data_IF_514058468354
#
_entry.id   IF_514058468354
#
_cell.length_a   1.000
_cell.length_b   1.000
_cell.length_c   1.000
_cell.angle_alpha   90.00
_cell.angle_beta   90.00
_cell.angle_gamma   90.00
#
_symmetry.space_group_name_H-M   'P 1'
#
loop_
_entity.id
_entity.type
_entity.pdbx_description
1 polymer ?
#
# COMPACT_ATOMS: atom_id res chain seq x y z
N UNK A 1 84.54 5.51 -17.48
CA UNK A 1 84.28 4.60 -18.10
C UNK A 1 82.67 3.90 -17.60
N UNK A 2 81.80 3.46 -18.73
CA UNK A 2 80.26 3.00 -18.97
C UNK A 2 80.33 2.24 -17.12
N UNK A 3 78.84 2.72 -16.98
CA UNK A 3 77.29 2.49 -17.52
C UNK A 3 76.22 2.58 -16.65
N UNK A 4 75.57 3.04 -17.41
CA UNK A 4 74.32 2.55 -18.46
C UNK A 4 72.74 2.89 -16.92
N UNK A 5 71.48 2.94 -16.79
CA UNK A 5 70.86 3.72 -17.76
C UNK A 5 69.61 3.54 -16.99
N UNK A 6 68.58 4.74 -17.57
CA UNK A 6 66.66 4.80 -17.15
C UNK A 6 65.81 4.44 -16.64
N UNK A 7 65.53 5.19 -16.82
CA UNK A 7 63.88 4.61 -15.77
C UNK A 7 63.12 5.23 -14.47
N UNK A 8 63.38 6.68 -14.45
CA UNK A 8 62.25 7.19 -13.33
C UNK A 8 61.34 8.31 -14.12
N UNK A 9 60.61 7.52 -15.15
CA UNK A 9 59.38 8.75 -15.78
C UNK A 9 58.73 7.09 -15.98
N UNK A 10 57.07 7.20 -15.31
CA UNK A 10 55.97 6.95 -15.48
C UNK A 10 55.17 6.42 -14.33
N UNK A 11 55.50 7.11 -12.94
CA UNK A 11 54.84 6.28 -11.88
C UNK A 11 54.65 7.53 -11.46
N UNK A 12 54.54 8.47 -11.43
CA UNK A 12 53.75 9.99 -10.74
C UNK A 12 52.58 10.80 -11.67
N UNK A 13 52.13 10.25 -12.41
CA UNK A 13 50.92 11.05 -13.40
C UNK A 13 49.67 9.33 -13.45
N UNK A 14 49.95 8.64 -12.67
CA UNK A 14 49.04 7.55 -12.42
C UNK A 14 47.96 7.77 -11.42
N UNK A 15 47.77 8.54 -10.15
CA UNK A 15 47.36 8.54 -9.05
C UNK A 15 46.48 9.87 -9.01
N UNK A 16 46.72 10.38 -10.00
CA UNK A 16 46.03 11.87 -10.06
C UNK A 16 44.75 11.95 -10.88
N UNK A 17 44.61 10.85 -12.01
CA UNK A 17 43.37 11.21 -13.18
C UNK A 17 42.56 9.97 -13.07
N UNK A 18 42.76 8.96 -11.48
CA UNK A 18 41.18 8.36 -11.05
C UNK A 18 40.42 8.60 -10.42
N UNK A 19 40.98 10.15 -9.53
CA UNK A 19 39.79 10.85 -9.31
C UNK A 19 38.51 11.88 -9.81
N UNK A 20 38.72 11.59 -11.11
CA UNK A 20 38.28 12.59 -11.96
C UNK A 20 36.96 11.99 -13.26
N UNK A 21 36.63 11.06 -12.74
CA UNK A 21 36.49 9.47 -13.64
C UNK A 21 34.94 8.77 -12.77
N UNK A 22 34.67 9.33 -11.59
CA UNK A 22 34.11 8.55 -10.86
C UNK A 22 33.00 9.89 -10.08
N UNK A 23 32.19 10.94 -11.18
CA UNK A 23 30.99 11.40 -10.69
C UNK A 23 30.54 10.70 -11.63
N UNK A 24 29.82 9.71 -12.22
CA UNK A 24 28.93 9.75 -13.34
C UNK A 24 27.88 10.31 -12.96
N UNK A 25 27.12 10.97 -13.35
CA UNK A 25 25.87 11.48 -13.53
C UNK A 25 25.03 10.04 -13.72
N UNK A 26 24.10 10.24 -13.37
CA UNK A 26 22.92 9.37 -13.56
C UNK A 26 23.07 8.14 -12.15
N UNK A 27 21.69 8.00 -12.31
CA UNK A 27 20.59 6.76 -11.44
C UNK A 27 21.14 6.48 -10.47
N UNK A 28 20.17 6.29 -9.36
CA UNK A 28 18.53 5.97 -9.45
C UNK A 28 18.14 6.50 -8.20
N UNK A 29 16.44 6.93 -8.00
CA UNK A 29 15.59 7.17 -7.50
C UNK A 29 16.21 6.45 -6.14
N UNK A 30 15.59 7.10 -4.86
CA UNK A 30 15.85 6.09 -3.71
C UNK A 30 14.87 5.15 -3.78
N UNK A 31 14.77 3.89 -4.28
CA UNK A 31 13.99 3.00 -3.80
C UNK A 31 14.03 3.34 -2.64
N UNK A 32 12.99 3.64 -2.04
CA UNK A 32 12.16 3.10 -0.43
C UNK A 32 11.88 1.86 -0.54
N UNK A 33 12.99 1.24 0.25
CA UNK A 33 12.76 -0.04 0.57
C UNK A 33 11.40 -0.04 1.01
N UNK A 34 9.87 -0.31 0.81
CA UNK A 34 8.70 -0.10 1.40
C UNK A 34 9.13 -1.15 2.69
N UNK A 35 8.10 -0.69 3.84
CA UNK A 35 8.15 -1.17 4.81
C UNK A 35 6.87 -2.22 4.54
N UNK A 36 7.73 -3.58 4.63
CA UNK A 36 7.41 -5.05 5.14
C UNK A 36 6.67 -5.05 6.27
N UNK A 37 5.24 -4.99 6.29
CA UNK A 37 4.43 -4.97 7.78
C UNK A 37 3.77 -6.58 8.17
N UNK A 38 4.28 -7.46 7.36
CA UNK A 38 3.93 -8.49 8.09
C UNK A 38 2.23 -9.12 7.36
N UNK A 39 2.10 -8.18 6.28
CA UNK A 39 0.75 -8.28 5.47
C UNK A 39 1.41 -7.91 4.09
N UNK A 40 1.87 -6.98 3.81
CA UNK A 40 2.51 -6.57 2.41
C UNK A 40 3.32 -5.40 2.66
N UNK A 41 3.71 -4.82 1.81
CA UNK A 41 4.88 -3.66 1.35
C UNK A 41 4.02 -2.48 0.75
N UNK A 42 4.37 -1.21 1.13
CA UNK A 42 3.61 -0.43 1.05
C UNK A 42 5.06 0.15 0.66
N UNK A 43 5.19 0.66 -0.33
CA UNK A 43 6.73 0.99 -1.04
C UNK A 43 6.61 2.62 -1.11
N UNK A 44 5.61 3.16 -1.62
CA UNK A 44 5.30 4.32 -1.36
C UNK A 44 4.37 5.14 -0.53
N UNK A 45 4.52 4.44 0.77
CA UNK A 45 3.70 4.83 1.78
C UNK A 45 2.28 5.67 1.84
N UNK A 46 1.41 5.31 0.71
CA UNK A 46 0.15 5.63 0.26
C UNK A 46 -1.04 4.71 1.39
N UNK A 47 -0.24 4.24 2.00
CA UNK A 47 -0.95 3.10 3.03
C UNK A 47 -2.35 2.09 2.66
N UNK A 48 -2.08 1.82 1.40
CA UNK A 48 -2.72 0.92 0.63
C UNK A 48 -1.35 -0.04 0.28
N UNK A 49 -1.40 -1.75 0.67
CA UNK A 49 -0.20 -2.72 0.08
C UNK A 49 -0.33 -2.53 -1.34
N UNK A 50 1.19 -2.25 -1.84
CA UNK A 50 1.11 -2.39 -3.43
C UNK A 50 1.02 -3.27 -4.14
N UNK A 51 0.52 -5.14 -3.78
CA UNK A 51 -0.28 -5.44 -4.81
C UNK A 51 -1.62 -5.42 -4.91
N UNK A 52 -1.96 -4.80 -4.12
CA UNK A 52 -3.51 -4.34 -3.86
C UNK A 52 -3.87 -3.12 -4.61
N UNK A 53 -2.76 -1.82 -4.52
CA UNK A 53 -2.29 -0.79 -5.36
C UNK A 53 -2.70 -0.95 -6.88
N UNK A 54 -1.82 -2.18 -6.89
CA UNK A 54 -1.43 -2.26 -8.57
C UNK A 54 -2.62 -2.54 -9.21
N UNK A 55 -3.36 -3.47 -8.02
CA UNK A 55 -4.75 -3.97 -9.08
C UNK A 55 -5.59 -3.27 -9.54
N UNK A 56 -5.87 -1.97 -8.30
CA UNK A 56 -6.70 -0.84 -8.68
C UNK A 56 -6.44 -0.32 -9.45
N UNK A 57 -5.05 0.14 -9.82
CA UNK A 57 -4.21 0.98 -10.83
C UNK A 57 -4.47 0.31 -12.26
N UNK A 58 -3.85 -1.26 -12.47
CA UNK A 58 -4.38 -2.03 -13.28
C UNK A 58 -5.46 -1.66 -13.92
N UNK A 59 -6.70 -2.18 -13.02
CA UNK A 59 -7.98 -2.41 -13.26
C UNK A 59 -8.95 -1.15 -13.99
N UNK A 60 -7.99 0.52 -13.15
CA UNK A 60 -9.03 1.09 -13.44
C UNK A 60 -7.83 2.51 -13.83
N UNK A 61 -7.25 2.23 -14.74
CA UNK A 61 -5.86 2.93 -15.29
C UNK A 61 -6.40 4.71 -15.47
N UNK A 62 -7.51 4.97 -16.07
CA UNK A 62 -7.81 6.09 -16.57
C UNK A 62 -9.20 6.62 -15.32
N UNK A 63 -9.76 6.03 -14.52
CA UNK A 63 -10.27 6.89 -13.68
C UNK A 63 -10.05 6.98 -12.06
N UNK A 64 -9.27 7.78 -11.73
CA UNK A 64 -8.94 8.45 -10.84
C UNK A 64 -9.78 8.06 -9.84
N UNK A 65 -10.93 8.90 -9.92
CA UNK A 65 -11.81 8.40 -9.06
C UNK A 65 -12.14 8.20 -8.52
N UNK A 66 -12.48 6.39 -9.36
CA UNK A 66 -12.82 5.06 -9.00
C UNK A 66 -11.68 4.49 -8.15
N UNK A 67 -10.21 4.91 -8.29
CA UNK A 67 -8.87 4.37 -8.15
C UNK A 67 -8.93 5.12 -6.40
N UNK A 68 -9.28 6.24 -6.28
CA UNK A 68 -9.14 6.67 -5.09
C UNK A 68 -10.45 5.85 -4.12
N UNK A 69 -11.52 6.00 -4.71
CA UNK A 69 -12.98 5.00 -3.92
C UNK A 69 -12.11 3.66 -3.87
N UNK A 70 -11.63 2.95 -3.74
CA UNK A 70 -10.88 1.43 -3.73
C UNK A 70 -9.96 1.62 -2.91
N UNK A 71 -9.14 2.67 -3.37
CA UNK A 71 -7.63 2.86 -2.42
C UNK A 71 -8.27 3.27 -0.92
N UNK A 72 -9.42 3.94 -0.68
CA UNK A 72 -10.41 4.26 0.39
C UNK A 72 -10.68 3.16 1.36
N UNK A 73 -11.61 1.95 0.48
CA UNK A 73 -12.26 0.74 0.52
C UNK A 73 -10.93 -0.56 1.14
N UNK A 74 -9.69 -0.37 0.70
CA UNK A 74 -8.20 -1.45 0.69
C UNK A 74 -7.99 -0.61 2.06
N UNK A 75 -7.73 0.52 2.65
CA UNK A 75 -7.29 0.87 4.00
C UNK A 75 -8.46 0.97 4.52
N UNK A 76 -9.90 0.93 4.77
CA UNK A 76 -10.80 -0.01 5.33
C UNK A 76 -10.68 -1.17 6.00
N UNK A 77 -10.59 -2.37 4.71
CA UNK A 77 -10.02 -3.78 4.68
C UNK A 77 -8.75 -4.06 5.49
N UNK A 78 -7.89 -3.19 5.72
CA UNK A 78 -6.72 -2.91 6.11
C UNK A 78 -6.53 -3.09 7.44
N UNK A 79 -7.33 -1.93 7.70
CA UNK A 79 -7.78 -1.67 9.12
C UNK A 79 -8.53 -2.94 9.83
N UNK A 80 -9.12 -3.72 9.16
CA UNK A 80 -9.78 -4.86 9.82
C UNK A 80 -9.10 -5.91 9.99
N UNK A 81 -7.66 -5.77 9.07
CA UNK A 81 -6.63 -7.33 8.76
C UNK A 81 -5.70 -6.95 10.09
N UNK A 82 -5.26 -5.94 9.99
CA UNK A 82 -4.84 -5.60 11.58
C UNK A 82 -5.20 -5.48 12.70
N UNK A 83 -6.44 -5.38 13.44
CA UNK A 83 -7.68 -5.72 14.00
C UNK A 83 -7.51 -6.90 14.36
N UNK A 84 -8.05 -7.73 13.44
CA UNK A 84 -8.15 -9.16 13.44
C UNK A 84 -6.85 -9.68 13.99
N UNK A 85 -5.62 -9.09 13.22
CA UNK A 85 -4.09 -9.79 13.91
C UNK A 85 -4.22 -9.67 15.45
N UNK A 86 -4.70 -8.40 15.61
CA UNK A 86 -4.40 -7.70 17.01
C UNK A 86 -5.31 -7.95 18.10
N UNK A 87 -6.27 -8.98 17.69
CA UNK A 87 -7.52 -9.21 18.56
C UNK A 87 -7.68 -8.08 19.21
N UNK A 88 -7.77 -6.86 18.74
CA UNK A 88 -8.36 -5.66 18.97
C UNK A 88 -9.90 -5.29 18.64
N UNK A 89 -10.82 -5.24 19.80
CA UNK A 89 -11.90 -5.03 19.51
C UNK A 89 -12.36 -3.80 19.02
N UNK A 90 -11.95 -2.81 19.46
CA UNK A 90 -12.09 -1.24 19.62
C UNK A 90 -11.56 -0.75 17.69
N UNK A 91 -10.52 -1.64 17.51
CA UNK A 91 -9.93 -1.21 16.18
C UNK A 91 -10.47 -2.37 15.12
N UNK A 92 -11.48 -3.34 15.64
CA UNK A 92 -11.95 -4.17 14.53
C UNK A 92 -13.43 -2.97 14.67
N UNK A 93 -14.06 -2.47 15.57
CA UNK A 93 -15.24 -1.40 15.78
C UNK A 93 -14.81 -0.31 14.27
N UNK A 94 -13.60 0.53 14.82
CA UNK A 94 -13.46 1.56 13.67
C UNK A 94 -13.48 0.74 12.71
N UNK A 95 -12.45 -0.40 12.18
CA UNK A 95 -12.32 -0.68 10.79
C UNK A 95 -13.71 -0.95 10.12
N UNK A 96 -15.21 -1.89 10.92
CA UNK A 96 -16.14 -1.81 10.38
C UNK A 96 -16.70 -0.15 10.12
N UNK A 97 -16.42 0.68 10.55
CA UNK A 97 -17.40 2.00 10.55
C UNK A 97 -16.65 2.16 9.25
N UNK A 98 -14.83 1.95 9.14
CA UNK A 98 -14.28 2.39 7.91
C UNK A 98 -14.62 1.92 6.85
N UNK A 99 -14.68 0.63 6.47
CA UNK A 99 -15.42 -0.13 5.98
C UNK A 99 -16.71 -0.04 5.54
N UNK A 100 -18.03 0.07 6.08
CA UNK A 100 -19.29 0.79 5.45
C UNK A 100 -19.60 2.21 4.96
N UNK A 101 -18.84 3.42 5.42
CA UNK A 101 -18.05 4.39 4.83
C UNK A 101 -17.96 4.35 3.72
N UNK A 102 -17.22 3.49 3.44
CA UNK A 102 -16.41 3.11 2.06
C UNK A 102 -17.40 2.59 1.09
N UNK A 103 -17.87 1.52 1.85
CA UNK A 103 -18.99 0.57 0.67
C UNK A 103 -20.11 1.57 0.65
N UNK A 104 -20.72 2.98 1.63
CA UNK A 104 -21.43 3.36 0.37
C UNK A 104 -20.71 4.61 -0.24
N UNK A 105 -19.23 5.35 -0.23
CA UNK A 105 -19.05 5.86 -1.36
C UNK A 105 -19.09 4.86 -2.59
N UNK A 106 -18.89 3.54 -2.35
CA UNK A 106 -18.55 3.23 -3.46
C UNK A 106 -20.13 2.86 -4.46
N UNK A 107 -21.22 2.76 -3.27
CA UNK A 107 -22.36 2.62 -3.97
C UNK A 107 -22.90 4.02 -5.13
N UNK A 108 -22.25 5.25 -4.48
CA UNK A 108 -22.56 6.18 -4.90
C UNK A 108 -21.37 6.26 -6.31
N UNK A 109 -20.57 5.81 -6.21
CA UNK A 109 -19.45 5.77 -7.47
C UNK A 109 -20.27 4.72 -8.38
N UNK A 110 -20.70 3.77 -8.17
CA UNK A 110 -21.62 3.45 -9.03
C UNK A 110 -22.88 3.33 -9.34
N UNK A 111 -23.23 4.82 -9.16
CA UNK A 111 -24.53 5.37 -9.26
C UNK A 111 -25.69 4.51 -8.73
N UNK A 112 -25.45 3.99 -7.63
CA UNK A 112 -26.47 3.17 -7.59
C UNK A 112 -26.27 1.35 -7.80
N UNK A 113 -25.74 1.21 -8.70
CA UNK A 113 -25.70 0.13 -9.53
C UNK A 113 -24.99 -0.99 -8.30
N UNK A 114 -26.33 -1.81 -7.96
CA UNK A 114 -25.96 -2.90 -6.94
C UNK A 114 -25.08 -4.10 -7.41
N UNK A 115 -25.27 -3.96 -8.73
CA UNK A 115 -24.46 -5.70 -8.98
C UNK A 115 -22.92 -4.94 -9.53
N UNK A 116 -22.51 -3.55 -9.87
CA UNK A 116 -21.70 -3.30 -10.27
C UNK A 116 -20.57 -2.77 -8.94
N UNK A 117 -21.65 -2.61 -7.59
CA UNK A 117 -21.32 -2.25 -6.59
C UNK A 117 -20.85 -3.69 -5.85
N UNK A 118 -21.11 -4.64 -5.78
CA UNK A 118 -21.34 -6.06 -5.23
C UNK A 118 -20.23 -6.39 -5.86
N UNK A 119 -19.73 -6.73 -7.40
CA UNK A 119 -18.40 -6.93 -8.13
C UNK A 119 -17.22 -6.30 -7.93
N UNK A 120 -17.56 -4.99 -7.21
CA UNK A 120 -15.70 -4.37 -7.12
C UNK A 120 -16.12 -4.46 -5.44
N UNK A 121 -17.08 -4.43 -5.00
CA UNK A 121 -16.32 -4.49 -3.66
C UNK A 121 -16.13 -6.14 -3.50
N UNK A 122 -16.52 -7.32 -3.71
CA UNK A 122 -16.00 -8.88 -3.88
C UNK A 122 -14.75 -8.58 -4.36
N UNK A 123 -14.09 -8.04 -5.21
CA UNK A 123 -13.25 -8.48 -6.07
C UNK A 123 -12.23 -7.50 -5.22
N UNK A 124 -12.12 -6.66 -4.61
CA UNK A 124 -11.22 -5.91 -3.72
C UNK A 124 -10.74 -6.99 -2.76
N UNK A 125 -11.60 -7.30 -1.84
CA UNK A 125 -12.15 -8.30 -0.95
C UNK A 125 -11.15 -9.81 -1.03
N UNK A 126 -11.40 -9.96 -2.49
CA UNK A 126 -10.88 -11.44 -2.82
C UNK A 126 -9.49 -10.97 -3.15
N UNK A 127 -9.08 -10.32 -4.00
CA UNK A 127 -7.31 -9.68 -4.06
C UNK A 127 -6.48 -9.32 -2.95
N UNK A 128 -7.21 -9.13 -2.11
CA UNK A 128 -6.62 -8.56 -0.49
C UNK A 128 -6.58 -10.11 0.19
N UNK A 129 -7.28 -10.80 0.24
CA UNK A 129 -6.97 -11.74 0.98
C UNK A 129 -6.32 -13.11 0.14
N UNK A 130 -6.28 -12.97 -1.15
CA UNK A 130 -5.23 -14.04 -2.50
C UNK A 130 -4.02 -13.88 -1.83
N UNK A 131 -3.57 -15.63 -1.79
CA UNK A 131 -2.07 -15.81 -1.88
C UNK A 131 -1.40 -15.86 -0.60
N UNK A 132 -2.02 -15.42 0.36
CA UNK A 132 -1.83 -14.35 1.81
C UNK A 132 -2.14 -15.22 2.71
N UNK A 133 -2.07 -16.30 3.77
CA UNK A 133 -2.91 -16.98 4.77
C UNK A 133 -2.66 -15.98 5.89
N UNK A 134 -1.63 -15.51 6.15
CA UNK A 134 -2.08 -14.79 7.44
C UNK A 134 -3.32 -12.90 7.01
N UNK A 135 -2.76 -12.74 5.69
CA UNK A 135 -4.42 -11.78 5.55
C UNK A 135 -5.77 -12.60 5.95
N UNK A 136 -5.66 -13.87 5.55
CA UNK A 136 -6.98 -14.42 5.37
C UNK A 136 -7.34 -15.12 7.00
N UNK A 137 -6.52 -15.22 8.08
CA UNK A 137 -6.55 -15.60 9.14
C UNK A 137 -6.91 -14.75 10.22
N UNK A 138 -6.12 -13.87 9.92
CA UNK A 138 -6.70 -11.71 10.33
C UNK A 138 -8.00 -11.07 9.74
N UNK A 139 -7.95 -11.83 8.58
CA UNK A 139 -9.51 -11.32 8.31
C UNK A 139 -10.78 -12.25 9.27
N UNK A 140 -10.61 -13.74 9.10
CA UNK A 140 -11.60 -14.18 9.58
C UNK A 140 -11.78 -13.83 11.30
N UNK A 141 -10.33 -13.71 11.81
CA UNK A 141 -10.56 -12.99 13.49
C UNK A 141 -11.73 -11.65 13.55
N UNK A 142 -10.79 -10.92 12.41
CA UNK A 142 -11.56 -9.88 12.54
C UNK A 142 -13.29 -9.96 12.11
N UNK A 143 -13.51 -10.58 11.49
CA UNK A 143 -15.28 -10.93 11.60
C UNK A 143 -15.71 -11.89 12.84
N UNK A 144 -14.72 -13.00 13.69
CA UNK A 144 -14.93 -12.79 14.60
C UNK A 144 -15.36 -12.23 15.99
N UNK A 145 -14.60 -10.95 16.09
CA UNK A 145 -14.33 -9.89 16.94
C UNK A 145 -15.43 -9.12 17.16
N UNK A 146 -16.21 -9.21 15.35
CA UNK A 146 -17.41 -8.19 15.42
C UNK A 146 -18.85 -9.20 15.03
N UNK A 147 -18.56 -10.54 15.40
CA UNK A 147 -19.81 -11.60 15.77
C UNK A 147 -19.93 -11.34 16.82
N UNK A 148 -21.71 -10.66 16.97
CA UNK A 148 -22.70 -10.14 18.31
C UNK A 148 -22.13 -8.75 18.83
N UNK A 149 -21.83 -8.24 17.71
CA UNK A 149 -21.60 -6.29 17.81
C UNK A 149 -23.14 -5.94 17.79
N UNK A 150 -23.50 -5.01 18.13
CA UNK A 150 -24.81 -4.52 17.84
C UNK A 150 -24.56 -3.33 16.95
N UNK A 151 -25.52 -2.63 15.42
CA UNK A 151 -25.45 -1.42 14.30
C UNK A 151 -25.63 -0.63 15.05
N UNK A 152 -24.63 0.28 15.08
CA UNK A 152 -24.77 1.44 15.49
C UNK A 152 -25.18 2.34 14.35
N UNK A 153 -26.27 2.95 14.05
CA UNK A 153 -26.81 3.76 12.77
C UNK A 153 -26.00 5.18 12.86
N UNK A 154 -25.03 5.54 12.83
CA UNK A 154 -24.21 6.66 13.14
C UNK A 154 -23.87 7.11 11.70
N UNK A 155 -24.60 7.65 10.81
CA UNK A 155 -23.52 8.32 9.19
C UNK A 155 -24.62 9.36 9.23
N UNK A 156 -24.06 10.32 9.71
CA UNK A 156 -23.96 12.16 9.64
C UNK A 156 -23.16 12.67 8.57
N UNK A 157 -22.13 11.93 8.19
CA UNK A 157 -20.66 12.50 7.13
C UNK A 157 -21.17 11.75 6.01
N UNK A 158 -20.75 12.65 5.07
CA UNK A 158 -20.35 12.56 3.61
C UNK A 158 -19.64 11.29 3.35
N UNK A 159 -20.27 9.60 2.81
CA UNK A 159 -19.36 8.94 2.61
C UNK A 159 -18.08 8.72 1.86
N UNK A 160 -18.08 9.56 1.04
CA UNK A 160 -17.12 10.14 -0.04
C UNK A 160 -15.94 10.69 0.63
N UNK A 161 -15.67 11.50 1.56
CA UNK A 161 -15.13 12.16 2.16
C UNK A 161 -13.75 10.89 2.53
N UNK A 162 -12.63 11.52 2.60
CA UNK A 162 -11.39 10.66 3.16
C UNK A 162 -11.67 10.11 4.39
N UNK A 163 -10.71 8.70 4.65
CA UNK A 163 -10.89 8.25 6.07
C UNK A 163 -10.08 9.48 6.86
N UNK A 164 -10.45 9.70 8.25
CA UNK A 164 -9.34 10.42 8.86
C UNK A 164 -8.36 9.22 9.81
N UNK A 165 -7.13 9.82 9.74
CA UNK A 165 -6.36 8.91 10.24
C UNK A 165 -7.00 8.60 11.99
N UNK A 166 -7.22 7.68 12.32
CA UNK A 166 -7.48 7.05 14.06
C UNK A 166 -6.22 7.68 14.62
N UNK A 167 -5.65 8.69 15.44
CA UNK A 167 -4.82 8.45 16.40
C UNK A 167 -4.33 7.20 17.64
#
# INVERSE_FOLDING_TARGET
MKKIVFVCLSILFLLGVIFLIYNFDGSKNSSQLGTYDGFGYDDDANGVWDDLDKYIVDRYPDNAVMQATLKQMAKALQTGVYAGSARDDSAAQAGRAAISKSLYCLLERTDGDIRRFDEESSLLEVEMLKGDPNRNKAYQNFNALLSGGFYGSDQKENPCEPLTPAF
#
